data_IF_826250031039
#
_entry.id   IF_826250031039
#
_cell.length_a   1.000
_cell.length_b   1.000
_cell.length_c   1.000
_cell.angle_alpha   90.00
_cell.angle_beta   90.00
_cell.angle_gamma   90.00
#
_symmetry.space_group_name_H-M   'P 1'
#
loop_
_entity.id
_entity.type
_entity.pdbx_description
1 polymer ?
#
# COMPACT_ATOMS: atom_id res chain seq x y z
N UNK A 1 -1.58 -15.13 -2.70
CA UNK A 1 -2.06 -13.89 -3.18
C UNK A 1 -1.63 -12.74 -3.11
N UNK A 2 -1.15 -12.34 -2.07
CA UNK A 2 -0.79 -10.50 -1.51
C UNK A 2 0.82 -11.00 -2.21
N UNK A 3 1.85 -12.00 -2.09
CA UNK A 3 2.94 -12.25 -2.39
C UNK A 3 3.58 -12.36 -3.67
N UNK A 4 1.89 -12.22 -4.10
CA UNK A 4 2.00 -12.45 -5.81
C UNK A 4 1.53 -11.17 -6.50
N UNK A 5 1.06 -9.82 -5.83
CA UNK A 5 0.39 -8.99 -6.08
C UNK A 5 1.66 -8.17 -5.86
N UNK A 6 2.79 -7.99 -4.98
CA UNK A 6 3.64 -7.28 -4.77
C UNK A 6 4.59 -7.53 -5.65
N UNK A 7 4.74 -9.21 -6.12
CA UNK A 7 6.15 -9.69 -6.86
C UNK A 7 6.13 -8.60 -8.29
N UNK A 8 4.67 -8.06 -8.31
CA UNK A 8 4.54 -7.34 -9.34
C UNK A 8 4.80 -6.21 -9.64
N UNK A 9 5.72 -5.47 -8.92
CA UNK A 9 6.45 -4.46 -8.47
C UNK A 9 7.82 -4.48 -8.30
N UNK A 10 8.44 -5.96 -8.42
CA UNK A 10 10.01 -6.52 -8.73
C UNK A 10 10.14 -5.99 -10.19
N UNK A 11 11.20 -5.11 -9.83
CA UNK A 11 11.92 -4.83 -11.36
C UNK A 11 13.04 -5.79 -11.89
N UNK A 12 13.35 -7.11 -11.40
CA UNK A 12 14.25 -8.20 -11.43
C UNK A 12 13.57 -8.92 -12.12
N UNK A 13 12.06 -9.55 -12.03
CA UNK A 13 11.34 -10.81 -12.03
C UNK A 13 10.35 -10.31 -13.35
N UNK A 14 10.48 -11.20 -14.16
CA UNK A 14 8.90 -10.82 -14.78
C UNK A 14 8.66 -12.34 -15.33
N UNK A 15 7.72 -12.75 -15.49
CA UNK A 15 6.65 -13.96 -15.67
C UNK A 15 7.51 -15.44 -15.21
N UNK A 16 8.54 -15.19 -13.87
CA UNK A 16 9.02 -15.98 -13.62
C UNK A 16 10.24 -16.62 -13.92
N UNK A 17 10.86 -15.11 -14.94
CA UNK A 17 11.88 -15.26 -15.95
C UNK A 17 12.64 -13.93 -14.75
N UNK A 18 14.45 -14.17 -14.58
CA UNK A 18 15.34 -12.95 -14.16
C UNK A 18 15.33 -12.17 -15.37
N UNK A 19 14.45 -11.01 -15.42
CA UNK A 19 14.78 -9.78 -16.64
C UNK A 19 14.70 -8.58 -15.82
N UNK A 20 15.39 -7.94 -16.47
CA UNK A 20 15.39 -6.33 -15.65
C UNK A 20 14.28 -5.50 -16.65
N UNK A 21 13.53 -5.44 -15.76
CA UNK A 21 12.44 -4.59 -16.60
C UNK A 21 11.71 -3.24 -15.38
N UNK A 22 10.92 -2.29 -16.48
CA UNK A 22 10.28 -1.12 -15.62
C UNK A 22 8.82 -1.66 -14.95
N UNK A 23 8.74 -2.14 -13.66
CA UNK A 23 7.38 -2.66 -13.12
C UNK A 23 6.27 -1.81 -13.50
N UNK A 24 6.38 -0.99 -13.59
CA UNK A 24 5.22 0.29 -13.50
C UNK A 24 4.62 0.01 -14.92
N UNK A 25 5.33 -0.73 -15.81
CA UNK A 25 4.81 -1.35 -17.10
C UNK A 25 4.07 -2.73 -17.07
N UNK A 26 4.29 -3.48 -15.96
CA UNK A 26 3.87 -4.34 -15.82
C UNK A 26 2.70 -4.60 -14.96
N UNK A 27 2.91 -3.63 -14.21
CA UNK A 27 1.59 -4.07 -13.07
C UNK A 27 0.47 -3.97 -13.91
N UNK A 28 0.03 -3.20 -14.53
CA UNK A 28 -1.09 -3.16 -15.13
C UNK A 28 -2.00 -4.91 -15.71
N UNK A 29 -1.06 -5.48 -15.68
CA UNK A 29 -1.09 -6.80 -15.93
C UNK A 29 -1.79 -7.65 -15.46
N UNK A 30 -1.77 -7.11 -14.07
CA UNK A 30 -2.02 -7.90 -12.71
C UNK A 30 -4.25 -8.64 -12.94
N UNK A 31 -3.98 -9.87 -12.75
CA UNK A 31 -5.50 -10.19 -12.96
C UNK A 31 -6.65 -9.93 -12.61
N UNK A 32 -7.86 -9.07 -13.01
CA UNK A 32 -8.67 -8.27 -12.22
C UNK A 32 -9.90 -9.78 -11.73
N UNK A 33 -9.43 -10.13 -10.63
CA UNK A 33 -10.27 -11.16 -10.00
C UNK A 33 -10.90 -10.90 -9.03
N UNK A 34 -12.61 -11.25 -9.08
CA UNK A 34 -13.44 -10.46 -8.32
C UNK A 34 -12.58 -10.79 -6.56
N UNK A 35 -12.44 -9.88 -5.81
CA UNK A 35 -11.97 -9.38 -4.70
C UNK A 35 -10.82 -8.61 -4.36
N UNK A 36 -10.42 -8.89 -5.87
CA UNK A 36 -8.74 -7.79 -5.80
C UNK A 36 -9.23 -6.41 -5.07
N UNK A 37 -10.05 -5.97 -5.57
CA UNK A 37 -10.41 -4.33 -4.82
C UNK A 37 -10.80 -4.59 -3.24
N UNK A 38 -11.29 -5.29 -2.97
CA UNK A 38 -11.70 -5.39 -1.52
C UNK A 38 -10.43 -6.13 -0.62
N UNK A 39 -8.94 -6.77 -1.13
CA UNK A 39 -8.15 -7.65 -0.78
C UNK A 39 -6.87 -5.95 -0.85
N UNK A 40 -7.14 -5.38 -1.99
CA UNK A 40 -6.38 -4.09 -1.90
C UNK A 40 -7.26 -2.77 -1.03
N UNK A 41 -8.04 -2.67 -0.46
CA UNK A 41 -8.75 -1.76 0.27
C UNK A 41 -8.62 -2.12 1.36
N UNK A 42 -8.71 -3.90 1.98
CA UNK A 42 -8.48 -3.98 3.11
C UNK A 42 -6.55 -3.79 3.78
N UNK A 43 -6.20 -4.14 2.42
CA UNK A 43 -4.83 -3.98 2.62
C UNK A 43 -4.14 -2.33 2.92
N UNK A 44 -4.64 -1.44 1.81
CA UNK A 44 -4.63 -0.13 2.20
C UNK A 44 -5.51 0.09 3.65
N UNK A 45 -6.57 -0.02 4.46
CA UNK A 45 -7.58 0.67 5.12
C UNK A 45 -6.57 -0.09 6.18
N UNK A 46 -6.20 -1.61 6.77
CA UNK A 46 -5.95 -2.09 7.74
C UNK A 46 -4.13 -0.89 7.81
N UNK A 47 -3.63 -0.50 7.12
CA UNK A 47 -2.52 0.62 7.07
C UNK A 47 -3.00 1.50 8.05
N UNK A 48 -3.93 2.64 7.28
CA UNK A 48 -4.27 3.20 8.07
C UNK A 48 -4.32 3.38 9.50
N UNK A 49 -5.81 2.26 9.54
CA UNK A 49 -5.98 1.47 10.97
C UNK A 49 -4.82 1.43 11.71
N UNK A 50 -3.46 1.17 11.26
CA UNK A 50 -2.10 0.53 12.08
C UNK A 50 -1.91 2.12 12.48
N UNK A 51 -1.55 3.57 11.80
CA UNK A 51 -1.00 4.89 12.31
C UNK A 51 -2.11 4.68 13.35
N UNK A 52 -3.20 5.35 12.63
CA UNK A 52 -4.60 5.89 13.45
C UNK A 52 -4.34 4.91 14.80
N UNK A 53 -4.71 3.75 15.11
CA UNK A 53 -4.56 2.53 16.58
C UNK A 53 -2.70 3.49 17.54
N UNK A 54 -1.83 3.83 16.47
CA UNK A 54 -0.73 3.97 17.52
C UNK A 54 -0.78 5.52 17.61
N UNK A 55 -1.91 6.12 17.03
CA UNK A 55 -1.70 7.70 17.66
C UNK A 55 -1.69 8.03 19.48
N UNK A 56 -1.59 9.27 19.83
CA UNK A 56 -2.06 9.18 21.17
C UNK A 56 -3.34 9.79 21.68
N UNK A 57 -4.17 10.16 20.02
CA UNK A 57 -5.95 10.16 20.36
C UNK A 57 -6.57 9.02 20.75
N UNK A 58 -5.94 7.86 20.10
CA UNK A 58 -6.10 6.58 20.74
C UNK A 58 -5.49 6.02 21.34
N UNK A 59 -4.56 5.94 21.56
CA UNK A 59 -4.04 5.50 22.73
C UNK A 59 -4.46 6.06 24.57
N UNK A 60 -4.73 6.89 24.31
CA UNK A 60 -5.71 7.96 25.14
C UNK A 60 -6.71 6.87 25.98
N UNK A 61 -7.76 6.21 25.26
CA UNK A 61 -8.82 6.10 25.15
C UNK A 61 -8.48 4.69 25.49
N UNK A 62 -9.91 4.05 26.38
CA UNK A 62 -10.08 2.52 26.64
C UNK A 62 -10.45 1.97 26.03
N UNK A 63 -10.42 1.73 25.15
CA UNK A 63 -11.19 0.91 23.61
C UNK A 63 -11.25 -0.48 24.15
N UNK A 64 -12.27 -1.12 23.63
CA UNK A 64 -12.37 -2.82 24.06
C UNK A 64 -12.01 -2.96 22.51
N UNK A 65 -12.05 -4.65 22.82
CA UNK A 65 -11.89 -5.48 21.36
C UNK A 65 -12.94 -5.44 20.10
N UNK A 66 -14.01 -5.27 20.83
CA UNK A 66 -15.14 -4.99 19.83
C UNK A 66 -15.05 -3.73 18.97
N UNK A 67 -15.03 -2.39 19.34
CA UNK A 67 -14.48 -1.40 18.85
C UNK A 67 -13.46 -0.90 18.01
N UNK A 68 -11.95 -2.03 18.52
CA UNK A 68 -11.20 -1.81 17.70
C UNK A 68 -11.28 -2.34 16.21
N UNK A 69 -12.19 -4.17 16.32
CA UNK A 69 -11.96 -4.40 15.30
C UNK A 69 -13.17 -3.55 14.23
N UNK A 70 -14.35 -2.69 15.07
CA UNK A 70 -15.16 -2.32 14.21
C UNK A 70 -14.80 -1.39 13.63
N UNK A 71 -13.70 0.05 13.81
CA UNK A 71 -13.11 0.87 13.55
C UNK A 71 -12.15 0.57 12.48
N UNK A 72 -10.98 -0.82 13.02
CA UNK A 72 -10.84 -1.38 11.82
C UNK A 72 -11.60 -1.90 10.31
N UNK A 73 -12.67 -2.03 10.80
CA UNK A 73 -13.58 -2.60 9.52
C UNK A 73 -13.80 -1.12 8.85
N UNK A 74 -14.45 -0.33 9.53
CA UNK A 74 -14.59 0.80 9.24
C UNK A 74 -13.37 1.59 8.33
N UNK A 75 -12.07 1.49 8.75
CA UNK A 75 -11.22 2.03 7.92
C UNK A 75 -11.33 1.22 6.40
N UNK A 76 -10.86 0.19 6.49
CA UNK A 76 -11.24 -0.57 5.10
C UNK A 76 -12.39 -0.33 4.25
N UNK A 77 -13.62 -0.28 5.04
CA UNK A 77 -14.70 0.27 3.94
C UNK A 77 -14.79 1.62 3.74
N UNK A 78 -14.38 2.22 4.35
CA UNK A 78 -13.95 3.34 3.44
C UNK A 78 -13.12 4.10 2.64
N UNK A 79 -11.74 3.01 2.81
CA UNK A 79 -11.41 2.98 1.31
C UNK A 79 -11.55 2.42 0.27
N UNK A 80 -12.46 1.36 0.68
CA UNK A 80 -13.19 0.17 -0.18
C UNK A 80 -14.04 1.80 -1.34
N UNK A 81 -14.82 1.87 -0.69
CA UNK A 81 -15.95 2.65 -0.89
C UNK A 81 -15.48 3.99 -1.77
N UNK A 82 -14.09 4.94 -1.14
CA UNK A 82 -14.08 6.22 -1.48
C UNK A 82 -13.04 5.69 -3.29
N UNK A 83 -12.28 4.80 -3.21
CA UNK A 83 -11.62 3.96 -4.01
C UNK A 83 -12.67 3.67 -5.21
N UNK A 84 -13.71 2.97 -4.60
CA UNK A 84 -14.89 2.65 -5.57
C UNK A 84 -15.56 4.13 -6.50
N UNK A 85 -15.61 4.77 -5.54
CA UNK A 85 -16.34 5.96 -6.29
C UNK A 85 -15.49 7.11 -6.90
N UNK A 86 -14.16 7.13 -6.69
CA UNK A 86 -13.45 8.17 -7.85
C UNK A 86 -13.24 7.20 -8.88
N UNK A 87 -13.33 5.81 -9.00
CA UNK A 87 -12.76 5.29 -9.77
C UNK A 87 -13.86 5.04 -11.00
N UNK A 88 -15.19 5.47 -10.86
CA UNK A 88 -16.41 5.24 -10.92
C UNK A 88 -16.94 6.91 -11.93
N UNK A 89 -15.82 7.79 -11.36
CA UNK A 89 -15.96 9.10 -11.10
C UNK A 89 -16.03 9.95 -12.84
N UNK A 90 -16.15 8.95 -13.53
CA UNK A 90 -15.82 9.11 -15.38
C UNK A 90 -16.87 9.10 -16.27
N UNK A 91 -17.02 10.21 -16.87
CA UNK A 91 -18.21 10.59 -17.71
C UNK A 91 -18.05 9.42 -19.28
N UNK A 92 -18.89 9.34 -19.66
CA UNK A 92 -18.91 9.30 -21.25
C UNK A 92 -18.92 7.52 -21.60
N UNK A 93 -19.07 6.84 -20.32
CA UNK A 93 -18.90 5.55 -20.15
C UNK A 93 -20.02 4.72 -19.94
N UNK A 94 -20.48 3.81 -20.33
CA UNK A 94 -21.72 2.67 -20.26
C UNK A 94 -21.92 2.50 -18.67
N UNK A 95 -22.58 1.65 -18.20
CA UNK A 95 -23.25 1.59 -16.82
C UNK A 95 -21.63 0.37 -16.69
N UNK A 96 -22.07 -0.63 -17.70
CA UNK A 96 -21.15 -1.66 -17.58
C UNK A 96 -19.33 -1.59 -17.33
N UNK A 97 -19.34 -0.75 -18.38
CA UNK A 97 -17.82 -0.25 -18.22
C UNK A 97 -17.18 0.80 -16.83
N UNK A 98 -18.58 1.35 -16.44
CA UNK A 98 -18.05 1.99 -15.29
C UNK A 98 -17.89 1.32 -14.05
N UNK A 99 -18.80 0.30 -13.98
CA UNK A 99 -18.83 -0.93 -13.14
C UNK A 99 -17.39 -1.50 -13.36
N UNK A 100 -16.92 -1.65 -13.82
CA UNK A 100 -14.99 -2.56 -14.20
C UNK A 100 -14.37 -1.84 -13.99
N UNK A 101 -14.39 -0.15 -14.01
CA UNK A 101 -13.22 0.40 -13.41
C UNK A 101 -12.25 0.10 -12.64
N UNK A 102 -13.24 0.24 -11.57
CA UNK A 102 -12.35 -0.12 -10.15
C UNK A 102 -11.35 -1.23 -10.10
N UNK A 103 -11.96 -1.90 -10.57
CA UNK A 103 -11.19 -3.39 -10.79
C UNK A 103 -9.93 -3.24 -11.93
N UNK A 104 -10.03 -2.20 -12.88
CA UNK A 104 -9.08 -2.00 -14.18
C UNK A 104 -7.94 -1.07 -13.70
N UNK A 105 -8.35 -0.38 -12.55
CA UNK A 105 -7.50 0.77 -11.65
C UNK A 105 -7.19 0.47 -10.49
N UNK A 106 -7.51 -1.39 -10.12
CA UNK A 106 -7.04 -1.61 -8.76
C UNK A 106 -5.39 -1.76 -8.26
N UNK A 107 -4.73 -2.32 -9.37
CA UNK A 107 -3.11 -2.03 -9.92
C UNK A 107 -2.09 -0.91 -9.17
N UNK A 108 -3.62 0.11 -8.90
CA UNK A 108 -2.63 1.50 -8.80
C UNK A 108 -2.50 1.78 -7.12
N UNK A 109 -3.26 0.71 -6.55
CA UNK A 109 -2.91 0.75 -5.02
C UNK A 109 -1.70 0.23 -4.47
N UNK A 110 -1.38 -0.89 -5.20
CA UNK A 110 -0.17 -1.81 -5.24
C UNK A 110 1.07 -1.18 -4.72
N UNK A 111 1.54 0.45 -5.22
CA UNK A 111 3.32 0.96 -4.89
C UNK A 111 2.37 1.18 -3.58
N UNK A 112 1.46 1.97 -2.88
CA UNK A 112 0.89 2.46 -1.76
C UNK A 112 1.21 1.52 -0.43
N UNK A 113 0.45 0.07 -1.12
CA UNK A 113 0.51 -1.14 -0.05
C UNK A 113 2.75 -1.29 0.22
N UNK A 114 3.39 -1.55 -0.66
CA UNK A 114 4.40 -1.31 -0.80
C UNK A 114 5.21 -0.70 0.01
N UNK A 115 4.96 0.82 -0.16
CA UNK A 115 5.55 2.16 0.33
C UNK A 115 5.19 1.73 1.75
N UNK A 116 3.42 1.23 2.05
CA UNK A 116 3.35 1.47 3.88
C UNK A 116 4.46 0.05 4.83
N UNK A 117 4.36 -1.13 4.05
CA UNK A 117 5.03 -2.36 4.38
C UNK A 117 6.42 -1.63 4.76
N UNK A 118 7.21 -1.11 4.23
CA UNK A 118 8.63 -0.55 4.36
C UNK A 118 8.84 0.28 5.40
N UNK A 119 7.58 1.52 5.36
CA UNK A 119 7.44 2.48 6.04
C UNK A 119 7.06 1.70 7.31
N UNK A 120 6.02 1.06 7.59
CA UNK A 120 5.71 0.66 8.91
C UNK A 120 6.64 -0.94 9.14
N UNK A 121 7.12 -1.59 8.63
CA UNK A 121 7.79 -2.94 9.11
C UNK A 121 9.07 -3.20 9.05
N UNK A 122 9.80 -2.28 8.10
CA UNK A 122 11.15 -1.93 8.34
C UNK A 122 11.97 -2.49 9.33
N UNK A 123 11.45 -1.72 10.74
CA UNK A 123 12.37 -2.06 11.65
C UNK A 123 12.01 -3.36 12.41
N UNK A 124 10.42 -4.02 12.25
CA UNK A 124 10.81 -5.70 12.18
C UNK A 124 11.45 -6.60 11.17
N UNK A 125 11.85 -6.14 10.06
CA UNK A 125 12.35 -6.74 9.28
C UNK A 125 14.05 -6.53 9.36
N UNK A 126 14.41 -5.74 9.57
CA UNK A 126 15.91 -5.26 9.64
C UNK A 126 16.48 -6.30 11.40
N UNK A 127 15.41 -5.32 12.16
CA UNK A 127 15.75 -5.78 13.86
C UNK A 127 15.62 -7.21 14.40
N UNK A 128 14.28 -7.68 14.07
CA UNK A 128 13.38 -8.65 14.12
C UNK A 128 13.35 -9.98 13.23
N UNK A 129 14.17 -9.45 12.13
CA UNK A 129 14.46 -10.69 11.08
C UNK A 129 16.07 -11.15 11.30
N UNK A 130 16.94 -10.64 12.56
CA UNK A 130 17.70 -11.31 12.63
C UNK A 130 17.85 -12.09 13.75
N UNK A 131 16.51 -12.13 14.65
CA UNK A 131 16.40 -13.26 15.54
C UNK A 131 15.90 -14.54 14.60
N UNK A 132 15.35 -14.16 13.85
CA UNK A 132 14.70 -15.24 12.58
C UNK A 132 15.66 -15.83 12.05
N UNK A 133 16.84 -15.25 11.58
CA UNK A 133 18.11 -15.17 10.73
C UNK A 133 18.62 -16.31 11.99
N UNK A 134 19.37 -15.68 12.88
CA UNK A 134 20.29 -16.64 14.13
C UNK A 134 19.29 -17.94 14.49
N UNK A 135 18.10 -17.71 14.89
CA UNK A 135 17.62 -19.22 14.89
C UNK A 135 17.60 -19.99 13.79
N UNK A 136 17.38 -20.00 12.51
CA UNK A 136 17.39 -20.46 11.25
C UNK A 136 18.76 -21.00 11.42
N UNK A 137 20.15 -20.51 11.77
CA UNK A 137 21.63 -20.66 11.40
C UNK A 137 22.15 -21.45 12.20
N UNK A 138 21.42 -21.50 14.12
CA UNK A 138 21.58 -22.10 15.06
C UNK A 138 21.86 -23.98 14.54
N UNK A 139 21.29 -24.75 13.84
CA UNK A 139 21.68 -26.00 13.59
C UNK A 139 22.58 -26.37 12.53
N UNK A 140 23.32 -24.88 12.41
CA UNK A 140 24.89 -25.01 11.46
C UNK A 140 25.62 -25.04 11.97
N UNK A 141 25.83 -24.79 13.44
CA UNK A 141 26.57 -24.65 14.36
C UNK A 141 27.53 -22.61 14.50
N UNK A 142 26.26 -21.74 13.25
CA UNK A 142 26.97 -20.53 13.45
C UNK A 142 26.91 -20.18 14.86
N UNK A 143 27.71 -19.31 15.22
CA UNK A 143 27.42 -18.70 16.50
C UNK A 143 26.27 -18.73 16.85
N UNK A 144 25.52 -18.55 18.29
CA UNK A 144 24.38 -18.64 18.14
C UNK A 144 24.07 -17.14 19.55
N UNK A 145 24.65 -16.31 19.20
CA UNK A 145 24.90 -14.95 19.93
C UNK A 145 25.42 -13.96 19.79
N UNK A 146 25.12 -13.72 18.21
CA UNK A 146 25.46 -11.87 17.76
C UNK A 146 24.47 -11.22 18.36
N UNK A 147 24.99 -10.62 19.48
CA UNK A 147 23.86 -9.29 19.69
C UNK A 147 22.72 -8.99 18.81
N UNK A 148 21.73 -8.95 18.78
CA UNK A 148 20.86 -8.07 17.90
C UNK A 148 20.99 -6.63 17.68
N UNK A 149 21.36 -6.17 16.54
CA UNK A 149 21.66 -4.65 16.17
C UNK A 149 20.52 -3.74 15.79
N UNK A 150 20.40 -2.84 16.88
CA UNK A 150 18.86 -2.13 16.91
C UNK A 150 19.15 -0.57 16.24
N UNK A 151 20.03 -0.85 15.22
CA UNK A 151 20.60 0.42 14.79
C UNK A 151 19.73 1.66 13.92
N UNK A 152 18.33 0.81 13.36
CA UNK A 152 17.55 1.50 13.21
C UNK A 152 16.93 2.29 14.39
N UNK A 153 16.51 1.48 15.47
CA UNK A 153 15.88 1.94 16.64
C UNK A 153 17.20 3.31 17.55
N UNK A 154 18.18 2.92 17.48
CA UNK A 154 18.99 3.97 17.64
C UNK A 154 19.39 5.32 16.75
N UNK A 155 18.86 4.93 15.79
CA UNK A 155 18.99 6.11 14.62
C UNK A 155 17.14 6.87 14.05
N UNK A 156 17.00 7.28 15.20
CA UNK A 156 15.06 7.30 14.99
C UNK A 156 15.25 8.62 13.76
N UNK A 157 15.67 9.52 13.46
CA UNK A 157 15.67 10.90 12.50
C UNK A 157 16.17 9.69 11.22
N UNK A 158 16.54 8.92 10.69
CA UNK A 158 17.15 8.62 9.79
C UNK A 158 15.84 7.12 9.13
N UNK A 159 15.49 6.79 10.46
CA UNK A 159 14.25 5.92 10.06
C UNK A 159 12.78 6.73 10.12
N UNK A 160 13.02 7.60 10.32
CA UNK A 160 12.14 8.88 10.14
C UNK A 160 12.09 9.32 8.63
N UNK A 161 12.73 9.77 7.68
CA UNK A 161 13.31 9.86 6.81
C UNK A 161 12.76 8.80 6.05
N UNK A 162 13.41 7.66 6.57
CA UNK A 162 13.05 6.53 5.70
C UNK A 162 11.48 6.33 5.32
N UNK A 163 11.21 6.47 6.55
CA UNK A 163 9.64 6.19 6.35
C UNK A 163 8.86 7.49 5.80
N UNK A 164 8.99 8.14 6.00
CA UNK A 164 8.45 9.37 4.69
C UNK A 164 8.94 9.38 3.55
N UNK A 165 10.12 8.32 2.70
CA UNK A 165 10.58 8.57 1.79
C UNK A 165 9.73 7.21 1.32
N UNK A 166 9.45 6.16 1.76
CA UNK A 166 8.75 5.18 1.51
C UNK A 166 7.21 5.13 1.06
N UNK A 167 6.63 6.04 1.90
CA UNK A 167 5.17 6.39 1.81
C UNK A 167 5.06 7.52 0.48
N UNK A 168 6.07 8.59 0.45
CA UNK A 168 6.05 9.52 -0.82
C UNK A 168 6.20 8.24 -2.39
N UNK A 169 7.02 8.19 -1.93
CA UNK A 169 7.51 7.23 -3.38
C UNK A 169 6.43 6.58 -3.97
N UNK A 170 6.04 5.27 -2.50
CA UNK A 170 4.51 4.37 -3.39
C UNK A 170 3.31 4.95 -3.66
N UNK A 171 3.24 6.65 -2.99
CA UNK A 171 2.24 7.11 -4.07
C UNK A 171 2.29 8.04 -4.87
N UNK A 172 3.38 8.46 -5.39
CA UNK A 172 3.77 8.79 -6.08
C UNK A 172 4.11 7.61 -7.69
N UNK A 173 4.49 6.97 -7.22
CA UNK A 173 4.16 5.37 -8.07
C UNK A 173 3.10 4.91 -8.56
N UNK A 174 2.00 5.09 -7.68
CA UNK A 174 0.61 5.11 -7.39
C UNK A 174 -0.37 5.74 -8.27
N UNK A 175 -0.14 7.16 -8.41
CA UNK A 175 -0.55 8.54 -8.97
C UNK A 175 0.03 8.17 -10.80
N UNK A 176 1.11 7.87 -10.91
CA UNK A 176 1.58 7.54 -12.22
C UNK A 176 0.82 6.35 -12.48
N UNK A 177 1.09 5.00 -11.65
CA UNK A 177 -0.08 4.09 -12.47
C UNK A 177 -1.26 4.28 -12.11
N UNK A 178 -2.05 5.06 -11.69
CA UNK A 178 -3.38 5.38 -12.30
C UNK A 178 -3.09 6.34 -13.34
N UNK A 179 -2.50 7.34 -13.86
CA UNK A 179 -2.69 8.25 -14.45
C UNK A 179 -2.40 7.37 -15.91
N UNK A 180 -1.65 6.65 -16.21
CA UNK A 180 -0.85 6.42 -17.42
C UNK A 180 -2.22 5.13 -17.46
N UNK A 181 -2.79 4.55 -16.96
CA UNK A 181 -4.44 3.60 -16.94
C UNK A 181 -5.25 3.98 -17.33
N UNK A 182 -5.66 5.17 -16.93
CA UNK A 182 -6.79 6.35 -16.86
C UNK A 182 -6.25 6.69 -18.27
N UNK A 183 -5.11 7.04 -19.00
CA UNK A 183 -5.06 7.57 -20.64
C UNK A 183 -5.79 6.80 -21.21
N UNK A 184 -5.71 5.54 -21.37
CA UNK A 184 -5.72 4.06 -21.94
C UNK A 184 -7.36 3.76 -21.59
N UNK A 185 -7.89 3.78 -20.68
CA UNK A 185 -9.30 3.05 -20.28
C UNK A 185 -10.40 4.34 -21.13
N UNK A 186 -10.02 5.64 -20.62
CA UNK A 186 -11.18 6.67 -20.54
C UNK A 186 -11.15 7.34 -21.78
N UNK A 187 -12.59 7.72 -22.02
CA UNK A 187 -12.98 8.52 -22.84
C UNK A 187 -12.13 10.09 -23.46
N UNK A 188 -11.66 10.28 -24.88
CA UNK A 188 -10.71 11.60 -24.79
C UNK A 188 -11.96 12.74 -24.21
N UNK A 189 -12.74 13.14 -24.52
CA UNK A 189 -13.53 13.81 -23.88
C UNK A 189 -14.18 14.19 -22.66
N UNK A 190 -13.82 12.99 -21.94
CA UNK A 190 -14.12 12.83 -20.34
C UNK A 190 -12.79 12.10 -19.51
N UNK A 191 -11.96 12.40 -19.77
CA UNK A 191 -10.45 11.94 -19.22
C UNK A 191 -10.03 12.69 -17.92
N UNK A 192 -10.40 14.13 -18.09
CA UNK A 192 -10.60 14.90 -17.28
C UNK A 192 -11.04 14.89 -15.92
N UNK A 193 -12.14 14.62 -16.28
CA UNK A 193 -13.24 14.49 -15.04
C UNK A 193 -12.67 12.74 -14.15
N UNK A 194 -12.90 12.66 -14.75
CA UNK A 194 -12.15 10.52 -14.02
C UNK A 194 -10.70 11.09 -13.29
N UNK A 195 -9.85 11.88 -13.86
CA UNK A 195 -8.60 11.71 -13.36
C UNK A 195 -8.60 12.55 -12.59
N UNK A 196 -9.15 13.78 -12.86
CA UNK A 196 -9.33 14.66 -11.45
C UNK A 196 -10.07 13.91 -9.92
N UNK A 197 -10.73 12.84 -10.21
CA UNK A 197 -11.42 12.18 -9.09
C UNK A 197 -10.12 11.22 -8.19
N UNK A 198 -9.72 10.64 -9.61
CA UNK A 198 -9.05 9.55 -9.00
C UNK A 198 -7.19 10.26 -8.49
N UNK A 199 -6.65 11.67 -9.35
CA UNK A 199 -5.89 12.37 -8.38
C UNK A 199 -6.38 12.74 -6.98
N UNK A 200 -7.50 13.18 -6.53
CA UNK A 200 -8.08 13.87 -5.87
C UNK A 200 -8.30 12.44 -4.08
N UNK A 201 -8.42 11.75 -5.15
CA UNK A 201 -8.05 10.48 -3.86
C UNK A 201 -6.94 10.29 -3.54
N UNK A 202 -6.02 10.43 -4.50
CA UNK A 202 -4.41 9.63 -4.20
C UNK A 202 -4.04 11.21 -3.03
N UNK A 203 -4.22 11.89 -3.34
CA UNK A 203 -3.65 13.06 -2.73
C UNK A 203 -4.12 13.18 -1.50
N UNK A 204 -5.21 12.56 -1.17
CA UNK A 204 -6.43 12.61 0.44
C UNK A 204 -5.56 11.78 0.51
N UNK A 205 -5.58 10.36 -0.09
CA UNK A 205 -4.78 9.18 0.62
C UNK A 205 -3.09 9.28 1.18
N UNK A 206 -2.45 10.41 0.18
CA UNK A 206 -0.87 10.97 0.72
C UNK A 206 -1.25 11.93 2.11
N UNK A 207 -2.13 13.08 2.04
CA UNK A 207 -1.92 13.80 3.09
C UNK A 207 -2.64 13.21 4.11
N UNK A 208 -3.64 11.79 4.31
CA UNK A 208 -4.15 11.13 5.42
C UNK A 208 -3.39 10.18 6.01
N UNK A 209 -2.31 9.63 4.93
CA UNK A 209 -1.32 8.42 5.32
C UNK A 209 0.08 9.62 6.17
N UNK A 210 0.39 10.83 5.75
CA UNK A 210 1.15 11.81 6.27
C UNK A 210 0.93 11.93 7.97
N UNK A 211 -0.10 12.63 7.40
CA UNK A 211 -0.75 12.94 8.96
C UNK A 211 -1.20 12.00 9.81
N UNK A 212 -1.67 10.82 9.93
CA UNK A 212 -1.67 9.21 10.72
C UNK A 212 0.15 9.28 11.15
N UNK A 213 0.74 9.33 9.81
CA UNK A 213 2.12 8.81 10.13
C UNK A 213 3.34 9.55 11.62
N UNK A 214 2.61 11.48 11.39
CA UNK A 214 3.34 12.16 12.38
C UNK A 214 2.64 12.10 13.85
N UNK A 215 1.58 11.36 13.25
CA UNK A 215 0.70 11.72 14.85
C UNK A 215 0.64 10.39 15.68
N UNK A 216 1.80 9.98 15.25
CA UNK A 216 2.46 8.26 16.16
C UNK A 216 3.61 8.95 16.78
#
# INVERSE_FOLDING_TARGET
MYSAIVARLSPFVRDGRWVLHNPLRTLPTLPVAPGLVALLATLLGSTAYDSFSASEFWQSRTVDGAQRTLTLLAFCVVVALLFQLASRATGGVSGRERAALPGALAHSLVPIVVGYVFAHYLTYLVEKGQVVLFALLEPTGWPADPSVSYVLSTHTSTLAGLKVAFVVAGHVLAVVAAHDRALVLLPKAHRLSGQLAMLVLMVAYTFTGLFLLFSV
#
